data_IF_339664988114
#
_entry.id   IF_339664988114
#
_cell.length_a   1.000
_cell.length_b   1.000
_cell.length_c   1.000
_cell.angle_alpha   90.00
_cell.angle_beta   90.00
_cell.angle_gamma   90.00
#
_symmetry.space_group_name_H-M   'P 1'
#
loop_
_entity.id
_entity.type
_entity.pdbx_description
1 polymer ?
#
# COMPACT_ATOMS: atom_id res chain seq x y z
N UNK A 1 21.87 7.18 -33.49
CA UNK A 1 20.68 8.02 -32.12
C UNK A 1 21.08 9.02 -31.95
N UNK A 2 20.37 10.25 -31.96
CA UNK A 2 20.40 11.70 -32.17
C UNK A 2 21.08 12.32 -30.60
N UNK A 3 21.95 13.10 -30.00
CA UNK A 3 22.03 12.89 -28.22
C UNK A 3 20.48 13.56 -28.18
N UNK A 4 19.93 13.33 -27.21
CA UNK A 4 18.78 13.85 -26.74
C UNK A 4 19.48 14.71 -25.25
N UNK A 5 18.99 16.11 -24.83
CA UNK A 5 19.63 16.46 -23.35
C UNK A 5 18.48 16.17 -22.23
N UNK A 6 19.11 15.97 -21.51
CA UNK A 6 17.97 15.97 -20.23
C UNK A 6 16.76 16.04 -20.11
N UNK A 7 16.73 18.09 -20.10
CA UNK A 7 15.45 18.70 -20.14
C UNK A 7 14.85 18.05 -21.57
N UNK A 8 15.47 17.94 -22.50
CA UNK A 8 14.24 17.40 -23.38
C UNK A 8 13.72 16.47 -23.37
N UNK A 9 14.29 15.14 -22.73
CA UNK A 9 13.96 13.99 -21.78
C UNK A 9 12.84 14.35 -21.04
N UNK A 10 13.20 15.22 -20.34
CA UNK A 10 12.29 15.88 -19.01
C UNK A 10 10.59 16.09 -19.60
N UNK A 11 10.90 16.82 -20.81
CA UNK A 11 9.57 18.06 -21.49
C UNK A 11 8.82 16.49 -22.22
N UNK A 12 9.69 15.63 -22.68
CA UNK A 12 9.22 14.24 -23.16
C UNK A 12 8.17 13.47 -22.17
N UNK A 13 8.61 13.37 -21.00
CA UNK A 13 8.21 12.71 -20.12
C UNK A 13 6.83 13.52 -19.31
N UNK A 14 6.65 14.66 -19.97
CA UNK A 14 5.69 15.84 -18.94
C UNK A 14 5.05 15.82 -20.13
N UNK A 15 5.21 15.30 -20.85
CA UNK A 15 4.31 15.89 -22.86
C UNK A 15 3.35 14.30 -22.23
N UNK A 16 3.81 13.01 -22.36
CA UNK A 16 3.68 11.72 -22.23
C UNK A 16 2.72 11.94 -20.68
N UNK A 17 2.90 12.07 -20.03
CA UNK A 17 2.13 12.21 -18.66
C UNK A 17 0.92 13.44 -19.02
N UNK A 18 1.18 14.39 -19.26
CA UNK A 18 -0.19 15.26 -19.73
C UNK A 18 -0.98 14.75 -20.49
N UNK A 19 -0.71 13.98 -21.68
CA UNK A 19 -1.40 12.71 -22.55
C UNK A 19 -2.19 12.07 -21.94
N UNK A 20 -1.78 11.82 -20.74
CA UNK A 20 -2.42 10.33 -20.09
C UNK A 20 -3.81 11.20 -19.21
N UNK A 21 -3.52 12.64 -19.43
CA UNK A 21 -4.44 13.29 -18.35
C UNK A 21 -4.32 14.09 -17.17
N UNK A 22 -2.57 13.98 -16.71
CA UNK A 22 -2.50 14.92 -15.79
C UNK A 22 -2.44 16.25 -16.28
N UNK A 23 -2.54 17.52 -15.33
CA UNK A 23 -2.73 18.89 -15.50
C UNK A 23 -1.52 19.64 -15.40
N UNK A 24 -0.63 20.21 -16.62
CA UNK A 24 0.55 20.76 -16.13
C UNK A 24 0.56 22.21 -15.48
N UNK A 25 1.40 22.15 -14.61
CA UNK A 25 1.57 23.23 -13.54
C UNK A 25 3.06 23.65 -13.50
N UNK A 26 2.82 25.04 -13.53
CA UNK A 26 4.64 25.70 -13.19
C UNK A 26 4.39 25.92 -11.85
N UNK A 27 5.47 25.41 -10.92
CA UNK A 27 5.21 25.67 -9.93
C UNK A 27 6.80 26.04 -9.73
N UNK A 28 7.36 27.10 -9.39
CA UNK A 28 8.72 27.52 -9.90
C UNK A 28 9.63 27.87 -8.23
N UNK A 29 8.95 27.52 -7.11
CA UNK A 29 9.50 27.74 -5.86
C UNK A 29 8.11 27.00 -4.61
N UNK A 30 8.76 26.84 -3.44
CA UNK A 30 8.48 25.88 -2.75
C UNK A 30 7.14 26.77 -2.31
N UNK A 31 7.19 28.14 -1.80
CA UNK A 31 5.39 28.76 -1.71
C UNK A 31 4.88 28.96 -3.06
N UNK A 32 4.65 28.29 -4.24
CA UNK A 32 3.56 28.64 -5.23
C UNK A 32 3.03 27.15 -5.13
N UNK A 33 4.00 25.95 -4.68
CA UNK A 33 3.64 24.39 -4.67
C UNK A 33 2.31 24.13 -3.29
N UNK A 34 2.75 25.28 -1.89
CA UNK A 34 2.14 25.61 -1.04
C UNK A 34 0.60 26.08 -1.41
N UNK A 35 0.69 27.01 -2.32
CA UNK A 35 -0.13 28.16 -2.72
C UNK A 35 -1.35 26.81 -3.56
N UNK A 36 -0.44 25.77 -4.66
CA UNK A 36 -1.29 25.03 -5.22
C UNK A 36 -2.26 24.26 -4.45
N UNK A 37 -1.54 23.66 -3.45
CA UNK A 37 -1.95 22.97 -2.14
C UNK A 37 -3.51 23.28 -1.32
N UNK A 38 -3.34 24.82 -1.07
CA UNK A 38 -4.05 25.06 -0.28
C UNK A 38 -5.38 25.08 -1.46
N UNK A 39 -5.37 25.48 -2.83
CA UNK A 39 -6.24 26.25 -4.01
C UNK A 39 -7.09 24.62 -3.98
N UNK A 40 -6.02 23.30 -4.25
CA UNK A 40 -6.55 21.99 -4.26
C UNK A 40 -7.17 21.07 -2.74
N UNK A 41 -6.76 21.68 -1.98
CA UNK A 41 -7.40 21.61 -0.53
C UNK A 41 -8.54 21.98 -0.37
N UNK A 42 -9.18 23.02 -0.61
CA UNK A 42 -10.26 23.89 -0.44
C UNK A 42 -11.43 23.15 -1.86
N UNK A 43 -10.92 23.45 -2.86
CA UNK A 43 -11.72 22.13 -3.99
C UNK A 43 -12.24 21.05 -3.44
N UNK A 44 -11.21 20.30 -2.97
CA UNK A 44 -11.66 18.93 -2.99
C UNK A 44 -12.82 18.72 -2.00
N UNK A 45 -12.17 19.88 -0.47
CA UNK A 45 -13.05 19.61 0.48
C UNK A 45 -14.19 20.53 0.49
N UNK A 46 -14.46 21.43 -0.45
CA UNK A 46 -15.82 22.39 -0.21
C UNK A 46 -17.15 22.03 0.14
N UNK A 47 -17.36 20.48 0.05
CA UNK A 47 -18.90 20.05 1.02
C UNK A 47 -18.25 19.63 2.35
N UNK A 48 -17.26 19.90 2.93
CA UNK A 48 -16.84 19.81 4.52
C UNK A 48 -16.46 21.32 4.62
N UNK A 49 -16.65 22.24 3.73
CA UNK A 49 -16.24 23.15 4.29
C UNK A 49 -17.36 24.48 3.72
N UNK A 50 -18.48 23.59 3.56
CA UNK A 50 -19.64 24.80 3.59
C UNK A 50 -19.57 25.50 2.16
N UNK A 51 -18.61 25.14 1.32
CA UNK A 51 -18.29 26.50 0.34
C UNK A 51 -17.40 27.67 0.70
N UNK A 52 -17.14 27.53 2.30
CA UNK A 52 -16.68 28.77 2.77
C UNK A 52 -14.45 28.40 2.46
N UNK A 53 -13.64 29.03 1.52
CA UNK A 53 -12.72 28.73 1.86
C UNK A 53 -11.71 28.60 3.02
N UNK A 54 -10.66 27.93 3.57
CA UNK A 54 -9.81 27.98 4.85
C UNK A 54 -9.41 29.72 4.42
N UNK A 55 -9.25 30.07 5.79
CA UNK A 55 -8.71 31.05 6.12
C UNK A 55 -7.04 31.03 6.30
N UNK A 56 -6.18 32.66 6.18
CA UNK A 56 -5.00 31.98 6.19
C UNK A 56 -4.68 31.48 7.85
N UNK A 57 -4.81 31.69 8.60
CA UNK A 57 -4.68 31.41 10.28
C UNK A 57 -5.09 29.92 10.21
N UNK A 58 -6.22 29.46 9.81
CA UNK A 58 -6.61 27.89 9.60
C UNK A 58 -5.79 27.08 8.63
N UNK A 59 -5.66 27.52 7.54
CA UNK A 59 -4.27 27.12 6.39
C UNK A 59 -2.97 26.54 7.27
N UNK A 60 -2.61 28.13 7.97
CA UNK A 60 -1.38 27.81 8.87
C UNK A 60 -1.22 27.17 9.63
N UNK A 61 -2.31 26.83 10.69
CA UNK A 61 -2.12 25.57 11.30
C UNK A 61 -2.15 24.06 10.99
N UNK A 62 -2.80 24.49 9.19
CA UNK A 62 -2.80 22.98 8.74
C UNK A 62 -1.06 22.75 8.49
N UNK A 63 -0.57 23.46 7.78
CA UNK A 63 0.96 23.54 7.87
C UNK A 63 2.07 23.31 8.50
N UNK A 64 1.73 23.97 9.86
CA UNK A 64 2.46 24.01 10.93
C UNK A 64 2.58 22.13 11.37
N UNK A 65 1.29 21.79 11.28
CA UNK A 65 0.60 20.32 11.85
C UNK A 65 1.52 19.36 10.92
N UNK A 66 1.61 19.70 9.44
CA UNK A 66 2.16 18.73 8.92
C UNK A 66 3.49 18.99 8.35
N UNK A 67 4.40 19.69 8.21
CA UNK A 67 5.67 20.28 7.30
C UNK A 67 6.91 19.72 8.26
N UNK A 68 6.39 19.46 9.51
CA UNK A 68 7.92 19.11 9.87
C UNK A 68 7.37 17.35 10.52
N UNK A 69 6.81 16.89 9.74
CA UNK A 69 6.41 15.22 9.83
C UNK A 69 7.59 14.46 8.72
N UNK A 70 7.64 13.48 9.77
CA UNK A 70 8.69 12.17 9.07
C UNK A 70 8.35 11.62 7.93
N UNK A 71 8.51 10.95 7.05
CA UNK A 71 8.01 10.35 5.65
C UNK A 71 6.42 9.59 5.70
N UNK A 72 7.10 9.03 7.23
CA UNK A 72 6.44 7.76 7.83
C UNK A 72 5.12 8.58 8.22
N UNK A 73 5.10 9.41 9.12
CA UNK A 73 3.81 10.10 9.58
C UNK A 73 2.99 11.13 8.39
N UNK A 74 3.77 11.26 7.22
CA UNK A 74 3.08 11.93 6.07
C UNK A 74 2.23 11.00 5.06
N UNK A 75 2.81 9.99 5.67
CA UNK A 75 2.48 8.86 4.55
C UNK A 75 1.11 8.30 5.61
N UNK A 76 1.03 8.19 6.96
CA UNK A 76 -0.10 8.08 7.57
C UNK A 76 -1.09 9.18 7.55
N UNK A 77 -1.11 10.24 7.55
CA UNK A 77 -1.71 11.92 7.41
C UNK A 77 -2.43 11.94 6.16
N UNK A 78 -1.38 11.49 5.25
CA UNK A 78 -2.33 11.05 3.70
C UNK A 78 -3.54 10.24 3.96
N UNK A 79 -3.28 9.67 4.21
CA UNK A 79 -4.32 8.10 4.37
C UNK A 79 -5.88 8.48 5.04
N UNK A 80 -5.37 9.22 5.86
CA UNK A 80 -6.52 9.42 7.39
C UNK A 80 -7.18 10.49 7.14
N UNK A 81 -8.20 11.02 7.87
CA UNK A 81 -9.14 12.18 7.70
C UNK A 81 -8.03 13.05 8.93
N UNK A 82 -7.75 14.59 8.38
CA UNK A 82 -7.05 15.45 9.14
C UNK A 82 -8.22 15.92 9.82
N UNK A 83 -8.02 16.40 11.09
CA UNK A 83 -9.29 17.20 11.95
C UNK A 83 -8.53 18.32 11.92
N UNK A 84 -9.61 19.64 11.55
CA UNK A 84 -9.22 20.85 11.59
C UNK A 84 -10.80 21.35 12.58
N UNK A 85 -10.32 22.14 13.60
CA UNK A 85 -10.82 23.06 14.48
C UNK A 85 -10.86 23.89 13.60
N UNK A 86 -12.08 24.86 12.95
CA UNK A 86 -11.86 26.32 12.64
C UNK A 86 -11.93 27.59 13.53
N UNK A 87 -12.11 28.75 12.57
CA UNK A 87 -12.02 30.39 13.47
C UNK A 87 -13.24 30.16 14.44
N UNK A 88 -14.47 29.77 14.29
CA UNK A 88 -15.63 30.05 14.49
C UNK A 88 -16.38 28.54 15.52
N UNK A 89 -14.85 27.82 15.94
CA UNK A 89 -14.57 26.69 17.26
C UNK A 89 -15.64 25.49 16.10
N UNK A 90 -15.98 25.07 15.39
CA UNK A 90 -16.68 24.19 14.26
C UNK A 90 -15.26 23.12 13.87
N UNK A 91 -15.53 21.86 14.20
CA UNK A 91 -14.36 20.41 13.35
C UNK A 91 -14.68 20.41 12.61
N UNK A 92 -14.16 20.50 11.30
CA UNK A 92 -14.48 19.77 9.72
C UNK A 92 -13.37 18.85 9.95
N UNK A 93 -13.47 17.61 8.83
CA UNK A 93 -12.56 16.42 8.51
C UNK A 93 -12.50 16.88 7.03
N UNK A 94 -11.11 16.45 6.47
CA UNK A 94 -10.44 17.17 5.87
C UNK A 94 -9.52 15.76 5.42
N UNK A 95 -9.81 15.63 3.67
CA UNK A 95 -9.56 14.38 3.32
C UNK A 95 -8.27 14.66 2.76
N UNK A 96 -6.90 14.65 2.55
CA UNK A 96 -5.76 14.90 1.57
C UNK A 96 -5.88 13.99 0.16
N UNK A 97 -5.77 12.83 0.72
CA UNK A 97 -6.35 11.45 -0.47
C UNK A 97 -7.45 10.75 -0.67
N UNK A 98 -8.32 10.74 -1.85
CA UNK A 98 -9.13 9.39 -1.66
C UNK A 98 -8.77 8.57 -1.76
N UNK A 99 -8.51 7.37 -1.37
CA UNK A 99 -7.77 5.96 -0.97
C UNK A 99 -8.78 5.30 -1.33
N UNK A 100 -10.00 5.11 -1.74
CA UNK A 100 -11.18 4.59 -1.89
C UNK A 100 -11.35 4.84 -3.19
N UNK A 101 -11.59 5.51 -3.91
CA UNK A 101 -12.12 6.29 -5.32
C UNK A 101 -10.64 6.48 -5.90
N UNK A 102 -9.40 6.34 -5.32
CA UNK A 102 -8.51 6.79 -6.17
C UNK A 102 -8.41 7.33 -7.50
N UNK A 103 -8.82 6.85 -8.40
CA UNK A 103 -9.24 7.95 -9.78
C UNK A 103 -9.86 8.71 -9.92
N UNK A 104 -10.49 9.28 -8.59
CA UNK A 104 -11.28 10.84 -8.48
C UNK A 104 -10.39 11.87 -7.94
N UNK A 105 -8.85 11.55 -7.62
CA UNK A 105 -7.95 12.55 -7.06
C UNK A 105 -8.03 13.48 -8.40
N UNK A 106 -7.13 14.42 -8.02
CA UNK A 106 -6.54 15.39 -8.99
C UNK A 106 -5.19 15.31 -9.31
N UNK A 107 -4.66 15.14 -10.17
CA UNK A 107 -3.57 14.68 -10.98
C UNK A 107 -2.89 15.69 -11.65
N UNK A 108 -1.33 16.09 -11.05
CA UNK A 108 -0.88 17.64 -11.67
C UNK A 108 0.96 17.00 -12.13
N UNK A 109 1.21 17.54 -12.86
CA UNK A 109 2.78 17.01 -13.14
C UNK A 109 3.63 18.69 -13.18
N UNK A 110 4.73 19.22 -12.65
CA UNK A 110 5.43 20.09 -12.67
C UNK A 110 7.13 19.78 -12.99
N UNK A 111 7.94 19.74 -13.34
CA UNK A 111 9.44 19.93 -13.36
C UNK A 111 10.11 21.39 -12.64
N UNK A 112 11.24 20.95 -12.04
CA UNK A 112 12.36 22.17 -11.73
C UNK A 112 11.64 22.89 -10.38
N UNK A 113 10.78 22.53 -9.49
CA UNK A 113 10.45 23.28 -8.51
C UNK A 113 11.84 23.25 -7.44
N UNK A 114 12.22 24.60 -7.01
CA UNK A 114 13.54 24.84 -6.76
C UNK A 114 13.43 25.27 -5.64
N UNK A 115 13.92 24.66 -4.63
CA UNK A 115 13.78 24.55 -3.17
C UNK A 115 15.07 25.65 -2.81
N UNK A 116 14.80 26.78 -2.75
CA UNK A 116 15.94 28.23 -2.12
C UNK A 116 16.37 27.90 -0.85
N UNK A 117 17.19 26.12 -0.76
CA UNK A 117 17.68 26.05 0.33
C UNK A 117 20.01 26.49 -0.09
N UNK A 118 20.54 26.55 1.45
CA UNK A 118 21.75 26.65 0.85
C UNK A 118 22.60 26.10 -0.52
N UNK A 119 21.92 24.63 -1.06
CA UNK A 119 22.39 24.41 -2.23
C UNK A 119 21.16 23.82 -3.32
N UNK A 120 20.79 24.96 -4.30
CA UNK A 120 20.28 24.78 -5.35
C UNK A 120 19.89 23.51 -6.14
N UNK A 121 19.09 23.26 -5.61
CA UNK A 121 18.38 21.56 -6.49
C UNK A 121 17.57 21.73 -7.28
N UNK A 122 17.80 21.56 -8.69
CA UNK A 122 16.47 21.16 -9.40
C UNK A 122 16.30 19.93 -9.41
N UNK A 123 15.34 19.24 -9.42
CA UNK A 123 13.89 18.45 -9.19
C UNK A 123 13.60 18.22 -10.87
N UNK A 124 14.41 16.67 -11.39
CA UNK A 124 13.20 16.41 -13.27
C UNK A 124 11.78 16.84 -13.26
N UNK A 125 11.43 15.80 -12.59
CA UNK A 125 9.72 15.65 -12.99
C UNK A 125 9.11 15.13 -11.53
N UNK A 126 8.06 15.93 -10.91
CA UNK A 126 7.18 15.75 -9.54
C UNK A 126 5.58 15.62 -10.32
N UNK A 127 5.12 14.47 -10.01
CA UNK A 127 3.64 14.06 -9.75
C UNK A 127 3.01 14.76 -8.63
N UNK A 128 2.13 15.48 -8.64
CA UNK A 128 1.52 15.76 -7.13
C UNK A 128 -0.55 15.40 -7.52
N UNK A 129 -0.69 14.81 -7.03
CA UNK A 129 -1.62 14.56 -6.26
C UNK A 129 -2.69 15.26 -5.10
N UNK A 130 -3.69 15.32 -5.59
CA UNK A 130 -4.55 16.75 -4.99
C UNK A 130 -3.49 17.92 -4.39
N UNK A 131 -2.31 18.47 -5.22
CA UNK A 131 -1.61 19.27 -4.69
C UNK A 131 -0.22 18.93 -4.09
N UNK A 132 -0.53 17.46 -3.55
CA UNK A 132 0.53 17.30 -2.95
C UNK A 132 1.49 16.50 -3.31
N UNK A 133 3.17 16.47 -3.66
CA UNK A 133 4.32 15.84 -4.09
C UNK A 133 4.25 14.34 -3.68
N UNK A 134 3.52 13.42 -4.38
CA UNK A 134 3.62 11.84 -3.88
C UNK A 134 4.91 11.43 -4.81
N UNK A 135 4.88 11.70 -6.21
CA UNK A 135 5.97 10.57 -6.74
C UNK A 135 6.82 11.84 -7.06
N UNK A 136 8.25 11.23 -7.09
CA UNK A 136 9.55 11.95 -7.55
C UNK A 136 10.10 10.93 -8.71
N UNK A 137 10.24 11.77 -9.80
CA UNK A 137 10.66 11.36 -11.24
C UNK A 137 12.22 11.51 -11.10
N UNK A 138 13.13 11.10 -10.96
CA UNK A 138 14.55 11.33 -11.37
C UNK A 138 15.00 11.01 -12.69
N UNK A 139 15.65 11.57 -13.53
CA UNK A 139 15.80 10.75 -14.98
C UNK A 139 17.12 11.23 -15.62
N UNK A 140 18.32 10.27 -15.97
CA UNK A 140 19.16 10.35 -16.66
C UNK A 140 19.55 9.85 -18.06
N UNK A 141 20.41 10.82 -18.60
CA UNK A 141 20.40 10.52 -20.20
C UNK A 141 20.78 8.69 -20.20
N UNK A 142 20.74 8.71 -21.61
CA UNK A 142 21.26 6.89 -21.69
C UNK A 142 22.54 6.77 -21.74
N UNK A 143 23.21 5.18 -21.12
CA UNK A 143 24.69 5.25 -20.69
C UNK A 143 24.79 5.87 -19.60
N UNK A 144 23.96 6.63 -18.61
CA UNK A 144 24.44 6.79 -17.81
C UNK A 144 23.87 5.56 -16.85
N UNK A 145 24.75 5.27 -15.46
CA UNK A 145 24.18 4.32 -14.92
C UNK A 145 22.77 4.78 -14.13
N UNK A 146 22.32 4.16 -13.49
CA UNK A 146 20.66 4.21 -12.91
C UNK A 146 21.38 4.73 -11.29
N UNK A 147 22.69 4.14 -10.62
CA UNK A 147 22.51 4.23 -9.50
C UNK A 147 23.26 5.69 -9.38
N UNK A 148 23.44 6.10 -10.05
CA UNK A 148 23.88 8.02 -10.13
C UNK A 148 21.91 8.77 -9.87
N UNK A 149 21.31 8.55 -10.37
CA UNK A 149 20.39 8.96 -10.43
C UNK A 149 19.38 8.35 -8.84
N UNK A 150 20.21 7.03 -8.11
CA UNK A 150 19.76 7.07 -6.51
C UNK A 150 20.47 7.81 -5.79
N UNK A 151 21.81 7.78 -6.13
CA UNK A 151 22.44 8.58 -5.07
C UNK A 151 22.04 10.11 -5.30
N UNK A 152 21.74 10.73 -6.64
CA UNK A 152 21.01 11.37 -6.08
C UNK A 152 19.45 12.07 -5.83
N UNK A 153 18.85 11.28 -5.95
CA UNK A 153 17.73 11.37 -4.66
C UNK A 153 18.00 10.97 -3.21
N UNK A 154 19.06 10.13 -2.35
CA UNK A 154 19.44 10.11 -1.38
C UNK A 154 20.22 11.59 -0.79
N UNK A 155 20.45 12.45 -1.80
CA UNK A 155 21.36 13.81 -1.53
C UNK A 155 20.06 14.68 -0.49
N UNK A 156 18.93 14.48 -2.07
CA UNK A 156 18.13 15.60 -1.99
C UNK A 156 17.14 14.99 -0.88
N UNK A 157 17.13 13.80 -0.49
CA UNK A 157 16.08 13.24 1.17
C UNK A 157 16.57 13.99 1.92
N UNK A 158 18.63 14.01 2.26
CA UNK A 158 19.03 14.43 3.22
C UNK A 158 19.09 16.19 3.13
N UNK A 159 18.77 16.89 2.04
CA UNK A 159 19.52 18.17 2.12
C UNK A 159 17.86 18.87 1.58
N UNK A 160 17.31 18.57 0.89
CA UNK A 160 16.16 19.44 0.86
C UNK A 160 14.38 18.93 0.35
N UNK A 161 14.22 17.75 0.86
CA UNK A 161 12.84 17.08 1.24
C UNK A 161 12.31 17.80 2.45
N UNK A 162 11.86 18.80 2.46
CA UNK A 162 11.29 19.03 3.85
C UNK A 162 9.43 20.41 3.40
N UNK A 163 8.63 19.67 4.36
CA UNK A 163 7.55 20.63 4.11
C UNK A 163 7.26 19.76 3.39
N UNK A 164 5.95 19.89 2.55
CA UNK A 164 5.01 19.55 1.63
C UNK A 164 6.13 18.50 0.87
N UNK A 165 6.87 17.97 0.58
CA UNK A 165 8.34 16.85 0.07
C UNK A 165 8.05 15.75 0.92
N UNK A 166 7.32 15.86 1.88
CA UNK A 166 8.05 14.53 3.02
C UNK A 166 6.62 13.79 2.63
N UNK A 167 5.48 14.32 1.73
CA UNK A 167 4.73 13.30 1.38
C UNK A 167 5.18 12.52 0.18
N UNK A 168 6.26 12.76 0.12
CA UNK A 168 6.66 11.83 -1.56
C UNK A 168 6.56 10.77 -0.80
N UNK A 169 5.71 9.17 -1.63
CA UNK A 169 5.56 8.10 -1.36
C UNK A 169 6.89 6.92 -2.11
N UNK A 170 6.38 7.78 -3.16
CA UNK A 170 7.32 6.58 -4.42
C UNK A 170 8.48 7.75 -5.67
N UNK A 171 9.85 7.17 -5.45
CA UNK A 171 10.77 7.36 -6.09
C UNK A 171 10.29 6.31 -7.61
N UNK A 172 10.71 7.00 -8.76
CA UNK A 172 11.29 6.47 -9.86
C UNK A 172 12.21 7.36 -10.43
N UNK A 173 13.23 6.10 -10.89
CA UNK A 173 14.50 6.67 -11.42
C UNK A 173 14.53 5.87 -12.96
N UNK A 174 15.18 6.49 -14.11
CA UNK A 174 15.59 5.90 -15.40
C UNK A 174 16.67 6.65 -16.23
N UNK A 175 17.10 5.83 -17.04
CA UNK A 175 18.08 5.64 -17.88
C UNK A 175 17.37 5.77 -19.29
N UNK A 176 16.16 5.83 -19.28
CA UNK A 176 15.25 5.66 -20.46
C UNK A 176 15.13 4.25 -20.90
N UNK A 177 16.11 3.42 -21.16
CA UNK A 177 16.10 1.98 -21.20
C UNK A 177 16.09 1.10 -20.16
N UNK A 178 16.02 1.58 -18.98
CA UNK A 178 15.77 0.74 -17.88
C UNK A 178 15.33 1.55 -16.71
N UNK A 179 14.15 1.40 -15.69
CA UNK A 179 13.40 1.74 -14.74
C UNK A 179 12.98 1.34 -13.98
N UNK A 180 12.82 1.81 -12.73
CA UNK A 180 12.85 1.42 -11.30
C UNK A 180 12.11 1.96 -10.77
N UNK A 181 11.45 1.44 -9.68
CA UNK A 181 10.54 2.23 -8.20
C UNK A 181 10.75 1.57 -7.19
N UNK A 182 10.65 2.61 -6.18
CA UNK A 182 11.02 2.22 -4.66
C UNK A 182 10.03 3.44 -3.65
N UNK A 183 9.30 2.71 -2.61
CA UNK A 183 9.24 3.52 -1.51
C UNK A 183 10.08 4.70 -1.21
N UNK A 184 9.71 5.54 -0.46
CA UNK A 184 10.35 6.56 -0.05
C UNK A 184 10.30 6.33 1.90
N UNK A 185 11.76 6.52 2.71
CA UNK A 185 11.89 6.41 3.62
C UNK A 185 12.50 7.01 4.84
N UNK A 186 12.01 7.68 6.00
CA UNK A 186 12.84 8.03 6.74
C UNK A 186 14.59 7.17 7.01
N UNK A 187 14.55 6.27 7.13
CA UNK A 187 16.04 5.35 7.14
C UNK A 187 16.34 5.20 5.50
N UNK A 188 17.99 4.71 5.73
CA UNK A 188 18.71 3.90 4.72
C UNK A 188 18.16 3.07 3.75
N UNK A 189 17.49 3.72 2.45
CA UNK A 189 16.85 3.17 1.48
C UNK A 189 18.42 2.33 0.63
N UNK A 190 18.38 0.91 1.02
CA UNK A 190 19.06 0.20 -0.26
C UNK A 190 18.80 -0.09 -1.41
N UNK A 191 19.79 -0.17 -2.50
CA UNK A 191 19.93 -0.31 -4.26
C UNK A 191 18.68 -1.61 -4.04
N UNK A 192 18.92 -2.64 -3.59
CA UNK A 192 18.08 -3.66 -3.60
C UNK A 192 16.14 -3.95 -3.53
N UNK A 193 15.96 -2.30 -2.95
CA UNK A 193 14.81 -1.85 -3.06
C UNK A 193 14.43 -1.45 -3.75
N UNK A 194 15.05 -1.19 -4.90
CA UNK A 194 14.42 -0.91 -6.17
C UNK A 194 14.27 -1.69 -7.32
N UNK A 195 13.15 -1.74 -7.21
CA UNK A 195 12.26 -2.88 -8.13
C UNK A 195 11.77 -2.18 -9.55
N UNK A 196 12.06 -3.41 -10.36
CA UNK A 196 11.80 -3.04 -12.03
C UNK A 196 9.77 -3.59 -11.53
N UNK A 197 9.37 -2.68 -12.62
CA UNK A 197 7.58 -2.80 -12.62
C UNK A 197 7.37 -3.83 -13.82
N UNK A 198 6.64 -5.02 -13.62
CA UNK A 198 6.34 -6.05 -14.51
C UNK A 198 5.16 -6.17 -15.12
N UNK A 199 4.56 -6.53 -16.12
CA UNK A 199 2.66 -7.44 -16.66
C UNK A 199 2.49 -8.66 -15.52
N UNK A 200 1.56 -9.19 -16.11
CA UNK A 200 0.55 -10.10 -14.88
C UNK A 200 1.59 -11.56 -15.44
N UNK A 201 2.49 -11.64 -16.49
CA UNK A 201 3.53 -12.78 -16.85
C UNK A 201 4.66 -12.53 -16.28
N UNK A 202 4.96 -11.59 -15.57
CA UNK A 202 6.08 -11.20 -14.65
C UNK A 202 7.11 -10.59 -16.15
N UNK A 203 6.87 -10.44 -16.82
CA UNK A 203 7.54 -9.50 -18.10
C UNK A 203 7.62 -8.22 -17.45
N UNK A 204 9.61 -7.88 -17.84
CA UNK A 204 9.64 -6.26 -17.26
C UNK A 204 9.11 -5.23 -18.27
N UNK A 205 8.64 -4.76 -17.82
CA UNK A 205 8.13 -3.17 -18.72
C UNK A 205 9.46 -2.04 -17.89
N UNK A 206 10.74 -2.09 -18.56
CA UNK A 206 11.89 -1.34 -18.36
C UNK A 206 11.98 0.09 -19.19
N UNK A 207 11.65 0.05 -20.44
CA UNK A 207 11.45 1.32 -21.29
C UNK A 207 10.44 2.38 -20.63
N UNK A 208 11.20 3.53 -20.35
CA UNK A 208 10.80 4.98 -19.55
C UNK A 208 9.02 5.25 -20.62
N UNK A 209 9.18 5.26 -21.46
CA UNK A 209 8.12 4.94 -22.18
C UNK A 209 6.47 4.18 -21.48
N UNK A 210 7.00 2.89 -21.66
CA UNK A 210 5.77 1.99 -21.63
C UNK A 210 5.90 1.72 -20.13
N UNK A 211 6.94 1.95 -19.54
CA UNK A 211 6.81 2.53 -17.84
C UNK A 211 5.89 3.54 -17.88
N UNK A 212 5.97 4.64 -18.37
CA UNK A 212 5.19 5.85 -18.18
C UNK A 212 3.43 5.46 -18.56
N UNK A 213 3.21 4.75 -19.97
CA UNK A 213 2.32 4.28 -20.49
C UNK A 213 1.13 3.55 -19.01
N UNK A 214 2.02 2.69 -18.75
CA UNK A 214 1.65 1.23 -17.90
C UNK A 214 1.26 2.21 -16.50
N UNK A 215 2.54 2.04 -15.79
CA UNK A 215 2.76 2.53 -14.17
C UNK A 215 1.92 3.66 -13.71
N UNK A 216 2.35 4.62 -14.72
CA UNK A 216 2.14 6.13 -14.20
C UNK A 216 0.88 6.82 -14.62
N UNK A 217 -0.20 5.70 -15.47
CA UNK A 217 -1.58 6.59 -15.74
C UNK A 217 -2.29 7.06 -14.17
N UNK A 218 -2.85 7.72 -13.99
CA UNK A 218 -3.22 8.45 -13.18
C UNK A 218 -4.16 7.38 -12.12
N UNK A 219 -5.08 7.09 -12.36
CA UNK A 219 -5.34 6.18 -11.75
C UNK A 219 -4.65 4.63 -11.25
N UNK A 220 -3.68 4.28 -11.79
CA UNK A 220 -2.53 3.01 -11.55
C UNK A 220 -1.84 4.08 -10.57
N UNK A 221 -1.28 4.83 -10.59
CA UNK A 221 -0.03 5.08 -9.56
C UNK A 221 -1.03 5.42 -8.18
N UNK A 222 -2.52 5.94 -8.41
CA UNK A 222 -3.07 6.70 -7.10
C UNK A 222 -2.95 5.08 -6.50
N UNK A 223 -3.62 4.14 -7.48
CA UNK A 223 -4.16 2.51 -6.57
C UNK A 223 -3.05 2.06 -5.83
N UNK A 224 -1.86 2.23 -6.62
CA UNK A 224 -0.01 1.87 -5.76
C UNK A 224 0.06 2.60 -4.76
N UNK A 225 -0.25 4.04 -4.66
CA UNK A 225 -0.31 4.66 -3.55
C UNK A 225 -1.36 4.65 -2.27
N UNK A 226 -2.43 4.22 -2.57
CA UNK A 226 -3.58 3.90 -2.24
C UNK A 226 -3.29 2.36 -1.23
N UNK A 227 -3.60 1.43 -1.84
CA UNK A 227 -4.05 -0.02 -1.92
C UNK A 227 -2.47 -0.87 -1.31
N UNK A 228 -0.91 -0.53 -2.66
CA UNK A 228 -0.06 -1.58 -2.68
C UNK A 228 1.27 -0.68 -1.93
N UNK A 229 0.84 0.12 -1.09
CA UNK A 229 2.08 0.43 -0.30
C UNK A 229 1.39 0.32 0.75
N UNK A 230 2.63 0.28 1.86
CA UNK A 230 2.05 -0.80 3.65
C UNK A 230 2.95 0.39 4.27
N UNK A 231 2.38 0.71 5.18
CA UNK A 231 2.99 1.65 6.08
C UNK A 231 3.00 0.40 7.75
N UNK A 232 4.31 -0.03 8.05
CA UNK A 232 5.12 -0.41 8.44
C UNK A 232 5.02 0.43 10.41
N UNK A 233 3.97 -0.11 11.04
CA UNK A 233 4.12 1.14 12.22
C UNK A 233 4.82 0.85 12.95
N UNK A 234 5.86 -0.37 13.68
CA UNK A 234 6.56 -0.89 14.31
C UNK A 234 8.37 -0.42 14.16
N UNK A 235 8.29 -0.86 12.35
CA UNK A 235 9.63 -0.19 12.06
C UNK A 235 9.44 1.45 11.68
N UNK A 236 8.78 1.79 11.55
CA UNK A 236 8.11 2.96 10.87
C UNK A 236 9.04 3.51 9.48
N UNK A 237 8.45 2.52 8.87
CA UNK A 237 8.85 2.34 7.16
C UNK A 237 8.09 2.09 6.51
N UNK A 238 7.89 2.82 5.24
CA UNK A 238 6.83 2.59 4.18
C UNK A 238 7.28 1.90 2.78
N UNK A 239 6.32 0.81 2.55
CA UNK A 239 6.91 -0.46 1.63
C UNK A 239 6.21 -0.55 0.63
N UNK A 240 6.65 -0.71 -0.67
CA UNK A 240 5.53 -0.58 -1.85
C UNK A 240 5.77 -2.12 -2.46
N UNK A 241 4.41 -2.83 -2.49
CA UNK A 241 4.57 -4.09 -3.12
C UNK A 241 5.15 -4.59 -4.55
N UNK A 242 5.77 -5.35 -4.57
CA UNK A 242 6.49 -5.82 -5.75
C UNK A 242 5.19 -6.45 -7.06
N UNK A 243 5.41 -6.07 -8.39
CA UNK A 243 4.58 -6.30 -9.45
C UNK A 243 3.45 -7.67 -9.05
N UNK A 244 3.67 -8.49 -8.69
CA UNK A 244 3.57 -10.16 -8.66
C UNK A 244 2.67 -10.03 -7.70
N UNK A 245 3.32 -9.29 -6.68
CA UNK A 245 1.83 -9.10 -5.29
C UNK A 245 1.25 -8.15 -5.68
N UNK A 246 1.25 -7.51 -5.83
CA UNK A 246 0.23 -6.65 -6.57
C UNK A 246 -0.62 -7.04 -7.52
N UNK A 247 -0.19 -8.15 -8.61
CA UNK A 247 -1.45 -8.82 -9.01
C UNK A 247 -1.81 -10.33 -8.28
N UNK A 248 -1.24 -10.47 -7.47
CA UNK A 248 -2.09 -11.69 -6.45
C UNK A 248 -2.81 -11.07 -5.39
N UNK A 249 -2.94 -9.83 -5.50
CA UNK A 249 -3.65 -9.10 -4.10
C UNK A 249 -5.21 -8.94 -5.35
N UNK A 250 -4.88 -8.45 -6.47
CA UNK A 250 -6.08 -8.42 -6.86
C UNK A 250 -6.61 -8.98 -7.61
N UNK A 251 -5.75 -10.80 -8.03
CA UNK A 251 -6.76 -11.34 -8.52
C UNK A 251 -7.48 -12.27 -7.16
N UNK A 252 -7.10 -12.23 -6.00
CA UNK A 252 -7.59 -12.59 -4.64
C UNK A 252 -8.75 -11.67 -4.87
N UNK A 253 -8.68 -10.70 -4.81
CA UNK A 253 -10.01 -9.07 -4.16
C UNK A 253 -11.45 -10.01 -5.08
N UNK A 254 -10.42 -9.67 -6.63
CA UNK A 254 -11.37 -9.77 -7.98
C UNK A 254 -12.27 -11.71 -7.23
N UNK A 255 -11.77 -12.42 -7.03
CA UNK A 255 -12.43 -13.60 -6.47
C UNK A 255 -12.84 -13.89 -5.18
N UNK A 256 -12.93 -12.98 -4.22
CA UNK A 256 -13.03 -12.90 -3.04
C UNK A 256 -14.67 -12.05 -3.13
N UNK A 257 -14.81 -11.17 -4.08
CA UNK A 257 -15.41 -10.50 -4.35
C UNK A 257 -16.86 -10.25 -5.27
N UNK A 258 -16.25 -11.63 -6.72
CA UNK A 258 -16.98 -12.05 -7.39
C UNK A 258 -17.61 -13.32 -7.88
N UNK A 259 -17.04 -14.29 -6.68
CA UNK A 259 -17.36 -15.68 -6.06
C UNK A 259 -17.34 -16.14 -5.49
N UNK A 260 -17.88 -17.21 -4.81
CA UNK A 260 -17.61 -18.03 -3.87
C UNK A 260 -16.72 -18.81 -3.64
N UNK A 261 -15.62 -19.10 -4.70
CA UNK A 261 -14.57 -19.94 -4.64
C UNK A 261 -13.43 -19.76 -3.89
N UNK A 262 -12.88 -20.97 -3.28
CA UNK A 262 -11.43 -20.86 -2.64
C UNK A 262 -10.51 -20.90 -3.80
N UNK A 263 -9.05 -20.45 -3.12
CA UNK A 263 -7.85 -20.53 -4.24
C UNK A 263 -6.54 -20.43 -3.43
N UNK A 264 -5.69 -19.98 -4.36
CA UNK A 264 -3.81 -20.12 -3.41
C UNK A 264 -3.23 -19.23 -4.39
N UNK A 265 -2.32 -18.55 -3.83
CA UNK A 265 -1.32 -18.17 -4.30
C UNK A 265 0.17 -19.02 -4.28
N UNK A 266 0.62 -19.08 -5.20
CA UNK A 266 2.13 -19.80 -5.15
C UNK A 266 3.07 -18.81 -5.42
N UNK A 267 3.96 -18.45 -4.29
CA UNK A 267 5.00 -17.53 -4.48
C UNK A 267 6.11 -18.46 -3.82
N UNK A 268 7.59 -17.99 -4.22
CA UNK A 268 8.78 -18.84 -3.85
C UNK A 268 8.69 -18.86 -2.20
N UNK A 269 9.91 -19.18 -1.64
CA UNK A 269 10.13 -18.77 -0.08
C UNK A 269 10.65 -17.69 0.53
N UNK A 270 10.30 -16.95 0.92
CA UNK A 270 11.30 -15.41 0.91
C UNK A 270 11.13 -14.33 -0.35
N UNK A 271 9.88 -14.15 -0.78
CA UNK A 271 9.35 -13.63 -1.91
C UNK A 271 8.40 -12.60 -1.04
N UNK A 272 8.56 -12.51 -0.26
CA UNK A 272 7.18 -11.63 0.60
C UNK A 272 5.81 -12.26 0.74
N UNK A 273 5.64 -13.60 0.91
CA UNK A 273 4.40 -13.98 0.64
C UNK A 273 3.23 -13.65 2.33
N UNK A 274 3.67 -14.05 3.28
CA UNK A 274 3.67 -13.01 4.37
C UNK A 274 2.94 -11.45 4.33
N UNK A 275 3.71 -10.60 3.98
CA UNK A 275 3.58 -8.74 3.47
C UNK A 275 2.00 -9.03 2.59
N UNK A 276 1.83 -10.02 1.53
CA UNK A 276 0.63 -10.09 0.05
C UNK A 276 -0.62 -10.40 1.01
N UNK A 277 -0.43 -11.50 1.88
CA UNK A 277 -1.41 -11.52 2.68
C UNK A 277 -2.31 -10.95 3.60
N UNK A 278 -0.85 -10.73 4.14
CA UNK A 278 -1.43 -9.90 5.17
C UNK A 278 -2.36 -8.09 4.25
N UNK A 279 -1.44 -7.89 3.56
CA UNK A 279 -2.18 -6.79 2.77
C UNK A 279 -3.48 -7.04 1.94
N UNK A 280 -3.08 -8.07 1.24
CA UNK A 280 -5.06 -8.83 0.88
C UNK A 280 -6.09 -8.91 2.01
N UNK A 281 -5.88 -8.90 3.55
CA UNK A 281 -6.43 -9.27 4.23
C UNK A 281 -7.15 -8.33 4.64
N UNK A 282 -6.48 -7.15 4.76
CA UNK A 282 -6.80 -5.57 4.96
C UNK A 282 -7.80 -5.00 4.32
N UNK A 283 -7.18 -4.81 3.16
CA UNK A 283 -8.45 -4.64 1.79
C UNK A 283 -9.23 -5.31 1.64
N UNK A 284 -9.49 -7.05 1.75
CA UNK A 284 -10.62 -8.02 2.20
C UNK A 284 -11.61 -7.30 3.03
N UNK A 285 -10.96 -6.83 4.14
CA UNK A 285 -11.97 -6.28 5.67
C UNK A 285 -12.52 -4.90 5.58
N UNK A 286 -12.23 -4.55 4.48
CA UNK A 286 -13.14 -2.92 4.12
C UNK A 286 -14.30 -3.10 3.00
N UNK A 287 -13.89 -4.15 2.48
CA UNK A 287 -14.98 -4.58 1.49
C UNK A 287 -16.38 -4.92 2.40
N UNK A 288 -17.39 -4.17 1.96
CA UNK A 288 -18.86 -4.28 2.39
C UNK A 288 -19.63 -5.12 2.40
N UNK A 289 -20.03 -6.70 1.67
CA UNK A 289 -19.92 -7.32 1.39
C UNK A 289 -19.25 -8.89 2.28
N UNK A 290 -18.13 -8.56 2.76
CA UNK A 290 -16.98 -9.19 3.47
C UNK A 290 -17.70 -8.66 5.12
N UNK A 291 -18.21 -10.13 6.27
CA UNK A 291 -18.61 -9.70 7.20
C UNK A 291 -17.50 -9.77 8.49
N UNK A 292 -16.20 -10.62 8.27
CA UNK A 292 -15.20 -10.78 8.76
C UNK A 292 -13.97 -11.31 7.66
N UNK A 293 -12.68 -10.79 7.84
CA UNK A 293 -11.70 -11.63 7.36
C UNK A 293 -10.77 -12.06 8.47
N UNK A 294 -10.84 -13.52 8.33
CA UNK A 294 -9.76 -14.27 9.53
C UNK A 294 -8.12 -14.49 8.91
N UNK A 295 -7.32 -14.11 9.16
CA UNK A 295 -6.06 -13.99 8.87
C UNK A 295 -5.60 -15.34 10.11
N UNK A 296 -5.45 -16.81 9.48
CA UNK A 296 -4.83 -17.88 9.94
C UNK A 296 -3.00 -17.77 9.65
N UNK A 297 -2.46 -18.25 10.90
CA UNK A 297 -1.32 -19.01 10.64
C UNK A 297 -1.12 -19.88 11.64
N UNK A 298 0.07 -21.11 11.34
CA UNK A 298 0.32 -21.90 12.04
C UNK A 298 1.47 -21.62 13.35
N UNK A 299 1.41 -21.67 14.20
CA UNK A 299 2.23 -21.88 15.18
C UNK A 299 3.43 -22.54 15.18
N UNK A 300 3.58 -23.53 14.98
CA UNK A 300 4.21 -24.67 14.44
C UNK A 300 5.56 -24.24 13.66
N UNK A 301 5.32 -23.28 12.79
CA UNK A 301 5.65 -22.70 11.36
C UNK A 301 6.31 -21.07 11.86
N UNK A 302 5.50 -20.38 12.77
CA UNK A 302 6.16 -18.93 13.53
C UNK A 302 7.58 -19.42 14.00
N UNK A 303 8.49 -19.47 13.46
CA UNK A 303 9.59 -18.76 14.04
C UNK A 303 9.38 -17.60 15.33
N UNK A 304 10.34 -17.07 15.75
CA UNK A 304 10.01 -15.91 16.41
C UNK A 304 10.27 -14.35 15.40
N UNK A 305 10.81 -14.57 14.61
CA UNK A 305 10.66 -13.35 13.34
C UNK A 305 9.36 -13.55 12.78
N UNK A 306 9.25 -14.41 12.81
CA UNK A 306 7.59 -14.04 11.70
C UNK A 306 6.10 -14.01 12.55
N UNK A 307 6.51 -14.61 14.08
CA UNK A 307 5.50 -13.94 15.03
C UNK A 307 6.01 -12.17 15.03
N UNK A 308 7.15 -11.82 15.30
CA UNK A 308 7.09 -10.04 15.57
C UNK A 308 6.79 -10.13 14.55
N UNK A 309 7.08 -10.15 12.85
CA UNK A 309 6.36 -9.66 11.38
C UNK A 309 4.80 -9.40 11.89
N UNK A 310 4.37 -10.47 12.28
CA UNK A 310 2.56 -9.96 12.53
C UNK A 310 2.39 -8.99 13.79
N UNK A 311 3.01 -9.34 14.97
CA UNK A 311 3.11 -8.64 15.72
C UNK A 311 3.36 -6.87 15.37
N UNK A 312 4.23 -6.51 13.92
CA UNK A 312 4.04 -5.57 13.47
C UNK A 312 3.83 -4.57 13.12
N UNK A 313 2.92 -5.61 12.07
CA UNK A 313 1.13 -5.14 11.33
C UNK A 313 -0.12 -5.04 12.82
N UNK A 314 -0.04 -6.13 13.25
CA UNK A 314 -1.34 -6.30 14.59
C UNK A 314 -0.39 -6.35 16.16
N UNK A 315 -0.56 -5.18 16.48
CA UNK A 315 -0.02 -5.58 18.24
C UNK A 315 -0.29 -6.33 18.92
N UNK A 316 -0.36 -7.38 19.81
CA UNK A 316 -0.37 -8.58 20.09
C UNK A 316 -1.61 -9.72 19.20
N UNK A 317 -1.05 -9.16 18.15
CA UNK A 317 -2.47 -10.53 17.29
C UNK A 317 -2.03 -11.77 17.63
N UNK A 318 -0.99 -11.88 17.47
CA UNK A 318 -0.51 -13.65 17.97
C UNK A 318 0.26 -14.01 19.20
N UNK A 319 0.11 -15.08 19.75
CA UNK A 319 0.72 -15.56 20.76
C UNK A 319 0.98 -16.67 20.63
N UNK A 320 1.71 -17.58 21.32
CA UNK A 320 2.48 -19.35 21.39
C UNK A 320 1.12 -19.87 22.12
N UNK A 321 0.28 -18.83 23.15
CA UNK A 321 -0.70 -19.82 23.47
C UNK A 321 -1.87 -20.69 23.32
N UNK A 322 -3.02 -21.59 24.07
CA UNK A 322 -4.34 -21.89 23.48
C UNK A 322 -5.24 -20.85 23.76
N UNK A 323 -4.85 -19.80 24.50
CA UNK A 323 -6.03 -18.84 25.22
C UNK A 323 -6.61 -18.22 23.96
N UNK A 324 -8.15 -18.43 23.84
CA UNK A 324 -9.08 -18.14 22.97
C UNK A 324 -9.99 -16.73 23.14
N UNK A 325 -9.45 -16.12 24.46
CA UNK A 325 -9.95 -14.61 25.02
C UNK A 325 -9.84 -13.87 24.57
N UNK A 326 -8.64 -13.80 23.84
CA UNK A 326 -8.68 -12.13 23.11
C UNK A 326 -9.78 -12.42 21.35
N UNK A 327 -9.38 -13.55 21.13
CA UNK A 327 -10.22 -13.95 19.58
C UNK A 327 -11.55 -13.81 19.41
N UNK A 328 -11.86 -14.33 20.90
CA UNK A 328 -13.39 -14.12 21.32
C UNK A 328 -14.08 -12.92 21.35
N UNK A 329 -13.28 -11.61 22.13
CA UNK A 329 -13.21 -10.96 22.10
C UNK A 329 -13.29 -10.11 20.94
N UNK A 330 -12.51 -10.24 20.22
CA UNK A 330 -11.96 -9.33 19.04
C UNK A 330 -13.25 -10.02 17.50
N UNK A 331 -14.10 -11.15 17.97
CA UNK A 331 -15.32 -11.47 16.83
C UNK A 331 -16.69 -10.74 17.66
N UNK A 332 -16.36 -10.41 18.90
CA UNK A 332 -17.66 -9.42 19.61
C UNK A 332 -17.87 -8.54 18.73
N UNK A 333 -16.45 -7.69 19.16
CA UNK A 333 -16.18 -6.29 18.43
C UNK A 333 -16.91 -6.54 17.04
N UNK A 334 -17.95 -5.91 16.65
CA UNK A 334 -18.54 -5.56 15.54
C UNK A 334 -17.81 -4.49 14.51
N UNK A 335 -16.78 -3.54 15.01
CA UNK A 335 -15.57 -2.62 14.18
C UNK A 335 -14.51 -3.64 13.72
N UNK A 336 -13.72 -4.08 14.61
CA UNK A 336 -13.15 -5.24 14.14
C UNK A 336 -12.95 -6.19 13.09
N UNK A 337 -12.94 -5.41 11.72
CA UNK A 337 -13.28 -7.01 10.70
C UNK A 337 -12.35 -7.66 10.53
N UNK A 338 -10.70 -7.26 10.41
CA UNK A 338 -9.68 -8.18 10.20
C UNK A 338 -9.39 -8.95 12.07
N UNK A 339 -9.21 -9.91 11.79
CA UNK A 339 -8.73 -11.01 12.91
C UNK A 339 -7.39 -11.76 12.62
N UNK A 340 -6.40 -11.42 12.84
CA UNK A 340 -4.53 -12.35 13.07
C UNK A 340 -4.94 -12.95 14.10
N UNK A 341 -4.87 -14.33 13.92
CA UNK A 341 -5.03 -15.92 14.85
C UNK A 341 -4.27 -17.09 14.75
N UNK A 342 -3.82 -18.06 15.65
CA UNK A 342 -3.40 -19.00 15.00
C UNK A 342 -4.59 -19.81 14.48
N UNK A 343 -4.37 -20.88 13.81
CA UNK A 343 -5.24 -21.63 13.34
C UNK A 343 -5.63 -23.09 14.64
N UNK A 344 -4.45 -22.94 15.85
CA UNK A 344 -5.00 -23.88 17.14
C UNK A 344 -6.02 -22.98 17.84
N UNK A 345 -5.83 -21.90 17.92
CA UNK A 345 -6.62 -20.87 18.95
C UNK A 345 -7.94 -20.99 18.35
N UNK A 346 -8.10 -20.86 16.63
CA UNK A 346 -9.68 -20.82 15.87
C UNK A 346 -10.46 -22.07 16.09
N UNK A 347 -9.41 -23.39 15.97
CA UNK A 347 -10.11 -24.55 16.18
C UNK A 347 -10.60 -24.90 17.07
N UNK A 348 -10.13 -24.46 18.73
CA UNK A 348 -10.47 -24.46 19.55
C UNK A 348 -11.66 -23.66 20.54
N UNK A 349 -11.61 -22.09 19.73
CA UNK A 349 -12.54 -21.47 19.61
C UNK A 349 -13.77 -21.99 19.05
N UNK A 350 -13.63 -23.01 18.13
CA UNK A 350 -15.49 -23.29 17.62
C UNK A 350 -15.64 -24.59 18.66
N UNK A 351 -14.73 -25.12 19.06
CA UNK A 351 -15.06 -25.73 20.19
C UNK A 351 -15.62 -26.05 21.50
N UNK A 352 -16.00 -24.11 21.62
CA UNK A 352 -16.45 -23.74 22.60
C UNK A 352 -18.07 -23.62 22.58
N UNK A 353 -18.74 -23.39 21.27
CA UNK A 353 -20.02 -23.03 21.35
C UNK A 353 -20.41 -21.53 21.70
N UNK A 354 -19.25 -20.88 21.57
CA UNK A 354 -19.26 -19.52 21.98
C UNK A 354 -20.12 -18.84 20.94
N UNK A 355 -21.25 -17.98 21.48
CA UNK A 355 -21.96 -17.02 20.60
C UNK A 355 -21.40 -16.25 19.72
N UNK A 356 -19.97 -15.51 19.95
CA UNK A 356 -19.25 -14.94 19.43
C UNK A 356 -18.68 -15.57 17.34
N UNK A 357 -19.06 -16.77 17.86
CA UNK A 357 -18.38 -18.40 16.78
C UNK A 357 -20.06 -18.29 15.87
N UNK A 358 -20.73 -18.63 16.69
CA UNK A 358 -22.24 -18.58 15.84
C UNK A 358 -22.78 -17.60 15.03
N UNK A 359 -22.35 -16.22 15.87
CA UNK A 359 -22.92 -15.09 15.17
C UNK A 359 -22.28 -14.76 13.45
N UNK A 360 -21.43 -15.36 13.12
CA UNK A 360 -20.56 -15.55 11.79
C UNK A 360 -20.60 -16.54 11.07
N UNK A 361 -21.75 -17.74 11.71
CA UNK A 361 -21.77 -18.88 10.85
C UNK A 361 -22.45 -19.15 9.21
N UNK A 362 -23.28 -17.95 9.28
CA UNK A 362 -23.53 -18.31 7.67
C UNK A 362 -23.29 -16.84 7.48
N UNK A 363 -22.27 -16.17 7.60
CA UNK A 363 -21.90 -14.61 7.31
C UNK A 363 -20.85 -15.06 6.75
N UNK A 364 -20.90 -14.14 5.58
CA UNK A 364 -19.73 -14.17 4.50
C UNK A 364 -18.37 -13.89 5.32
N UNK A 365 -17.41 -14.97 5.54
CA UNK A 365 -16.22 -14.69 6.29
C UNK A 365 -14.95 -15.18 5.05
N UNK A 366 -14.23 -14.39 5.02
CA UNK A 366 -13.07 -15.11 4.28
C UNK A 366 -11.83 -15.24 5.24
N UNK A 367 -11.33 -16.87 4.93
CA UNK A 367 -9.98 -17.27 5.54
C UNK A 367 -9.14 -16.91 5.01
N UNK A 368 -7.44 -16.42 5.49
CA UNK A 368 -6.40 -16.19 4.77
C UNK A 368 -5.49 -16.83 5.66
N UNK A 369 -4.97 -17.95 4.87
CA UNK A 369 -4.01 -18.92 5.36
C UNK A 369 -2.61 -18.50 5.07
N UNK A 370 -1.45 -18.23 5.93
CA UNK A 370 -0.06 -18.30 5.14
C UNK A 370 0.73 -19.96 5.36
N UNK A 371 1.47 -20.15 4.58
CA UNK A 371 1.90 -21.38 4.72
C UNK A 371 0.74 -22.48 4.87
N UNK A 372 -0.03 -22.53 3.89
CA UNK A 372 -1.15 -23.67 3.76
C UNK A 372 -0.60 -24.88 3.48
N UNK A 373 0.22 -25.52 3.67
CA UNK A 373 1.29 -26.44 2.74
C UNK A 373 1.42 -27.81 3.71
N UNK A 374 0.93 -27.54 5.03
CA UNK A 374 1.08 -28.18 6.30
C UNK A 374 0.22 -29.23 6.57
N UNK A 375 0.82 -30.76 7.12
CA UNK A 375 -0.39 -31.58 7.28
C UNK A 375 -1.34 -31.30 8.49
N UNK A 376 -1.26 -30.37 9.77
CA UNK A 376 -1.54 -30.19 10.67
C UNK A 376 -2.64 -29.54 10.14
N UNK A 377 -2.92 -28.35 8.97
CA UNK A 377 -4.39 -28.18 8.29
C UNK A 377 -5.48 -29.28 8.21
N UNK A 378 -5.24 -30.17 8.13
CA UNK A 378 -6.51 -31.50 7.92
C UNK A 378 -7.61 -31.21 8.87
N UNK A 379 -7.28 -31.43 9.99
CA UNK A 379 -8.46 -31.79 11.32
C UNK A 379 -8.88 -30.39 11.72
N UNK A 380 -7.77 -29.65 11.69
CA UNK A 380 -8.44 -28.31 11.97
C UNK A 380 -8.97 -27.16 11.09
N UNK A 381 -8.74 -27.61 10.27
CA UNK A 381 -9.57 -26.70 9.23
C UNK A 381 -11.02 -27.50 8.57
N UNK A 382 -10.80 -28.81 8.84
CA UNK A 382 -12.20 -29.87 8.66
C UNK A 382 -12.93 -28.81 9.58
N UNK A 383 -12.56 -28.80 10.71
CA UNK A 383 -13.37 -28.38 11.94
C UNK A 383 -13.84 -26.54 11.64
N UNK A 384 -13.14 -25.97 11.12
CA UNK A 384 -13.39 -24.34 10.75
C UNK A 384 -14.89 -24.62 9.74
N UNK A 385 -14.14 -25.64 8.64
CA UNK A 385 -14.55 -25.86 7.37
C UNK A 385 -16.46 -26.19 7.63
N UNK A 386 -16.18 -27.21 8.58
CA UNK A 386 -17.91 -27.49 8.99
C UNK A 386 -18.52 -26.60 9.77
N UNK A 387 -17.60 -25.13 10.27
CA UNK A 387 -18.41 -24.62 11.08
C UNK A 387 -19.02 -23.50 10.76
N UNK A 388 -17.98 -22.79 9.63
CA UNK A 388 -18.32 -21.58 8.76
C UNK A 388 -19.41 -22.28 7.59
N UNK A 389 -20.35 -22.17 6.91
CA UNK A 389 -21.16 -22.23 6.09
C UNK A 389 -21.02 -21.66 4.64
N UNK A 390 -20.46 -20.15 4.52
CA UNK A 390 -20.37 -19.15 3.52
C UNK A 390 -19.26 -18.95 3.83
N UNK A 391 -18.29 -19.53 3.71
CA UNK A 391 -16.71 -19.05 3.75
C UNK A 391 -16.22 -19.21 2.74
N UNK A 392 -15.20 -18.24 2.42
CA UNK A 392 -14.16 -18.60 1.39
C UNK A 392 -12.64 -18.47 2.21
N UNK A 393 -11.96 -19.56 1.80
CA UNK A 393 -9.97 -19.74 2.04
C UNK A 393 -9.37 -19.71 1.20
N UNK A 394 -8.48 -18.52 1.15
CA UNK A 394 -7.59 -18.25 0.47
C UNK A 394 -5.85 -18.53 0.77
N UNK A 395 -5.15 -20.18 0.49
CA UNK A 395 -4.20 -20.35 1.14
C UNK A 395 -2.82 -19.42 0.27
N UNK A 396 -1.52 -19.03 1.02
CA UNK A 396 -0.16 -19.18 0.56
C UNK A 396 0.56 -20.38 0.80
N UNK A 397 1.63 -19.88 -0.85
CA UNK A 397 2.64 -21.46 -0.18
C UNK A 397 3.68 -21.25 -1.08
N UNK A 398 4.46 -21.31 -0.55
CA UNK A 398 6.24 -21.55 -1.33
C UNK A 398 5.84 -23.33 -2.00
N UNK A 399 5.23 -23.79 -1.31
CA UNK A 399 5.12 -25.56 -1.56
C UNK A 399 4.21 -26.43 -1.65
N UNK A 400 3.46 -25.61 -2.96
CA UNK A 400 2.16 -26.28 -3.15
C UNK A 400 2.45 -27.96 -3.07
N UNK A 401 0.98 -28.92 -2.81
CA UNK A 401 0.81 -30.23 -3.16
C UNK A 401 0.16 -29.97 -4.10
N UNK A 402 0.51 -31.02 -5.46
CA UNK A 402 -0.56 -31.08 -6.03
C UNK A 402 -1.08 -32.89 -5.98
N UNK A 403 -1.64 -33.40 -6.85
CA UNK A 403 -2.13 -34.51 -6.72
C UNK A 403 -1.07 -35.93 -6.75
N UNK A 404 -0.02 -35.89 -7.38
CA UNK A 404 1.20 -36.35 -7.08
C UNK A 404 1.79 -36.42 -6.36
N UNK A 405 1.91 -35.40 -5.49
CA UNK A 405 2.97 -35.54 -4.09
C UNK A 405 1.58 -34.97 -2.74
N UNK A 406 0.53 -35.22 -2.66
CA UNK A 406 -0.33 -34.91 -1.96
C UNK A 406 -0.34 -35.49 -0.45
N UNK A 407 -0.94 -34.79 0.38
CA UNK A 407 -0.66 -35.37 1.94
C UNK A 407 -1.40 -36.67 2.24
N UNK A 408 -0.86 -37.37 3.98
CA UNK A 408 -0.86 -38.67 3.96
C UNK A 408 -2.52 -38.39 4.11
N UNK A 409 -2.65 -38.04 4.09
CA UNK A 409 -4.67 -38.13 4.01
C UNK A 409 -5.00 -37.30 2.19
N UNK A 410 -4.27 -37.40 1.47
CA UNK A 410 -4.62 -37.22 -0.14
C UNK A 410 -5.07 -36.33 -0.82
N UNK A 411 -4.64 -34.81 0.09
CA UNK A 411 -5.23 -33.47 0.22
C UNK A 411 -4.00 -32.70 -1.29
N UNK A 412 -4.60 -32.23 -1.96
CA UNK A 412 -3.77 -31.40 -2.52
C UNK A 412 -3.81 -29.88 -2.05
N UNK A 413 -2.93 -28.75 -2.22
CA UNK A 413 -3.09 -27.62 -1.90
C UNK A 413 -4.52 -26.66 -2.42
N UNK A 414 -4.86 -27.51 -3.96
CA UNK A 414 -6.16 -26.72 -4.13
C UNK A 414 -7.29 -27.07 -3.88
N UNK A 415 -7.15 -28.07 -2.50
CA UNK A 415 -8.52 -28.98 -1.79
C UNK A 415 -8.81 -27.71 -0.34
N UNK A 416 -8.15 -26.70 -0.73
CA UNK A 416 -8.41 -25.78 0.34
C UNK A 416 -9.80 -24.98 0.44
#
# INVERSE_FOLDING_TARGET
MGYQSEYALEEDVIQQLVSQGYERVQLRDHAQLVDNFRAILNERNKDKLNGEPLTDAEFRRIMIDISDKSVFESAMILRDKYVLERDDETKVYLSFMDTHKWCKNKFQVTSQVTVEDQYKSRYDVTILINGLPLVQIELKRSGIAISQAFNQIERYRKQNYRGLFRFIQLFVISNKMETRYYANSDQKIFKSFMFYWSDKNNQRINVLKDFIQDFLSPCKVAKMISRYMIINETDKILMALRPYQVYAVEALIKRATETNNNGYIWHTTGSGKTLTSFKTSQILSTQPNINKVIFLVDRKDLDSQTLAEFNKFENDSVDLTDNTRKLLQQLEDPTQNLIVTTIQKMANAIKTGHKAIQRYKEDKVVFIIDECHRTQFGEMHRVIKQNFKNAQYFGFTGTPRFEENASQDGRATADI
#
